data_IF_295158878153
#
_entry.id   IF_295158878153
#
_cell.length_a   1.000
_cell.length_b   1.000
_cell.length_c   1.000
_cell.angle_alpha   90.00
_cell.angle_beta   90.00
_cell.angle_gamma   90.00
#
_symmetry.space_group_name_H-M   'P 1'
#
loop_
_entity.id
_entity.type
_entity.pdbx_description
1 polymer ?
#
# COMPACT_ATOMS: atom_id res chain seq x y z
N UNK A 1 -17.49 -3.79 1.62
CA UNK A 1 -16.24 -3.53 1.20
C UNK A 1 -16.59 -2.53 -0.32
N UNK A 2 -15.95 -1.92 -0.62
CA UNK A 2 -16.16 -0.79 -1.30
C UNK A 2 -15.64 -1.48 -2.70
N UNK A 3 -16.53 -2.04 -3.72
CA UNK A 3 -16.47 -2.78 -4.86
C UNK A 3 -15.91 -1.69 -6.02
N UNK A 4 -15.02 -1.47 -6.52
CA UNK A 4 -14.43 -0.77 -8.00
C UNK A 4 -15.43 -1.43 -8.78
N UNK A 5 -15.58 0.02 -9.69
CA UNK A 5 -16.37 -0.11 -10.87
C UNK A 5 -15.75 0.08 -12.11
N UNK A 6 -15.55 -0.32 -13.47
CA UNK A 6 -14.75 -0.01 -14.68
C UNK A 6 -15.46 1.42 -15.37
N UNK A 7 -14.22 2.56 -15.05
CA UNK A 7 -14.90 3.38 -15.68
C UNK A 7 -15.55 3.43 -17.70
N UNK A 8 -15.09 2.11 -18.46
CA UNK A 8 -15.06 2.29 -19.17
C UNK A 8 -16.60 1.69 -19.48
N UNK A 9 -16.98 0.30 -19.29
CA UNK A 9 -18.35 -0.37 -19.28
C UNK A 9 -19.54 -0.44 -18.05
N UNK A 10 -18.93 0.20 -16.96
CA UNK A 10 -19.66 -0.17 -16.01
C UNK A 10 -19.44 -1.30 -15.23
N UNK A 11 -18.81 -2.38 -15.37
CA UNK A 11 -18.65 -3.58 -14.75
C UNK A 11 -18.19 -3.62 -13.71
N UNK A 12 -18.59 -4.66 -12.47
CA UNK A 12 -17.65 -4.42 -11.04
C UNK A 12 -16.27 -5.25 -11.30
N UNK A 13 -15.26 -4.24 -10.97
CA UNK A 13 -13.83 -4.97 -10.98
C UNK A 13 -13.87 -5.48 -9.48
N UNK A 14 -12.83 -6.43 -9.24
CA UNK A 14 -11.93 -7.26 -7.77
C UNK A 14 -11.42 -5.98 -7.29
N UNK A 15 -10.82 -6.16 -6.46
CA UNK A 15 -10.21 -5.17 -5.25
C UNK A 15 -8.58 -4.90 -6.31
N UNK A 16 -8.28 -6.60 -7.01
CA UNK A 16 -6.52 -6.35 -7.59
C UNK A 16 -6.52 -6.60 -8.91
N UNK A 17 -7.72 -6.23 -9.41
CA UNK A 17 -7.83 -6.26 -11.02
C UNK A 17 -7.68 -4.79 -11.77
N UNK A 18 -6.67 -4.59 -12.27
CA UNK A 18 -6.25 -3.77 -13.20
C UNK A 18 -6.89 -3.87 -14.87
N UNK A 19 -6.97 -4.94 -14.89
CA UNK A 19 -7.59 -5.01 -16.65
C UNK A 19 -9.50 -5.66 -16.20
N UNK A 20 -10.20 -5.05 -17.12
CA UNK A 20 -11.53 -5.47 -16.94
C UNK A 20 -11.74 -6.69 -17.50
N UNK A 21 -12.26 -8.22 -17.12
CA UNK A 21 -12.75 -9.49 -18.05
C UNK A 21 -14.04 -8.80 -18.97
N UNK A 22 -14.75 -7.56 -18.41
CA UNK A 22 -15.86 -7.84 -19.55
C UNK A 22 -15.29 -7.42 -21.19
N UNK A 23 -14.89 -6.27 -20.55
CA UNK A 23 -14.28 -5.03 -21.70
C UNK A 23 -13.01 -5.03 -21.89
N UNK A 24 -12.06 -5.56 -21.56
CA UNK A 24 -10.54 -5.30 -21.92
C UNK A 24 -9.77 -4.12 -21.42
N UNK A 25 -10.44 -3.29 -20.95
CA UNK A 25 -10.69 -2.00 -20.68
C UNK A 25 -9.51 -1.39 -19.71
N UNK A 26 -8.02 -1.23 -19.56
CA UNK A 26 -7.18 -0.97 -18.20
C UNK A 26 -7.58 0.07 -17.36
N UNK A 27 -8.07 -0.54 -16.31
CA UNK A 27 -8.11 0.41 -14.84
C UNK A 27 -7.44 -0.09 -13.75
N UNK A 28 -5.97 0.99 -13.95
CA UNK A 28 -5.29 0.75 -12.93
C UNK A 28 -5.74 1.35 -11.90
N UNK A 29 -4.91 0.50 -10.82
CA UNK A 29 -5.27 0.98 -9.13
C UNK A 29 -4.14 1.86 -8.84
N UNK A 30 -5.17 3.31 -8.48
CA UNK A 30 -4.34 4.92 -8.79
C UNK A 30 -4.18 4.71 -7.07
N UNK A 31 -2.65 4.17 -6.64
CA UNK A 31 -1.76 4.35 -5.57
C UNK A 31 -1.29 5.79 -5.11
N UNK A 32 -1.59 6.16 -4.62
CA UNK A 32 -1.75 8.03 -4.20
C UNK A 32 -0.29 8.07 -3.92
N UNK A 33 0.90 9.21 -4.49
CA UNK A 33 2.07 9.07 -4.37
C UNK A 33 2.76 8.83 -2.77
N UNK A 34 2.19 9.48 -2.13
CA UNK A 34 2.52 9.65 -0.71
C UNK A 34 2.45 7.96 0.19
N UNK A 35 2.14 6.80 -0.29
CA UNK A 35 1.47 6.02 0.10
C UNK A 35 2.85 5.09 0.53
N UNK A 36 4.18 5.31 0.05
CA UNK A 36 5.06 4.76 0.22
C UNK A 36 5.91 5.45 1.40
N UNK A 37 5.94 6.85 1.23
CA UNK A 37 6.42 7.39 2.32
C UNK A 37 6.02 7.16 3.36
N UNK A 38 4.66 7.28 3.28
CA UNK A 38 3.86 7.08 4.76
C UNK A 38 3.78 5.63 5.64
N UNK A 39 4.09 4.58 4.73
CA UNK A 39 4.21 3.29 4.55
C UNK A 39 5.72 3.23 5.43
N UNK A 40 6.71 3.95 5.03
CA UNK A 40 8.48 3.92 5.57
C UNK A 40 8.24 4.95 6.83
N UNK A 41 7.56 5.87 6.88
CA UNK A 41 7.37 6.89 8.38
C UNK A 41 6.77 5.43 9.70
N UNK A 42 5.38 5.08 9.21
CA UNK A 42 5.00 3.83 9.90
C UNK A 42 6.09 3.18 10.46
N UNK A 43 6.90 2.45 9.75
CA UNK A 43 7.73 1.40 10.03
C UNK A 43 8.92 2.26 10.63
N UNK A 44 9.43 3.10 10.19
CA UNK A 44 10.87 3.53 10.99
C UNK A 44 9.90 4.21 12.69
N UNK A 45 8.46 4.14 12.69
CA UNK A 45 8.25 4.99 14.24
C UNK A 45 8.23 3.55 14.81
N UNK A 46 7.64 2.22 14.33
CA UNK A 46 7.57 1.08 14.81
C UNK A 46 8.90 0.44 15.32
N UNK A 47 9.61 0.87 14.60
CA UNK A 47 10.91 0.29 14.96
C UNK A 47 11.66 1.35 16.09
N UNK A 48 11.20 2.71 16.03
CA UNK A 48 11.52 2.91 17.12
C UNK A 48 11.24 3.15 18.33
N UNK A 49 9.71 2.32 18.43
CA UNK A 49 9.01 2.15 19.78
C UNK A 49 9.57 0.60 19.73
N UNK A 50 9.79 -0.05 19.22
CA UNK A 50 9.69 -1.55 19.34
C UNK A 50 11.11 -2.95 19.35
N UNK A 51 12.24 -1.57 19.36
CA UNK A 51 13.47 -1.83 19.30
C UNK A 51 13.96 -1.36 20.81
N UNK A 52 14.52 -1.79 21.79
CA UNK A 52 15.15 -1.93 22.58
C UNK A 52 16.77 -1.37 22.45
N UNK A 53 16.57 0.24 22.28
CA UNK A 53 18.09 0.39 22.12
C UNK A 53 19.06 0.70 22.91
N UNK A 54 18.48 0.13 24.10
CA UNK A 54 19.66 -0.08 25.11
C UNK A 54 20.60 -1.27 25.16
N UNK A 55 20.26 -2.50 24.60
CA UNK A 55 21.19 -3.60 24.32
C UNK A 55 22.02 -3.03 23.19
N UNK A 56 21.28 -2.41 22.33
CA UNK A 56 22.42 -1.80 20.90
C UNK A 56 23.77 -0.59 21.62
N UNK A 57 23.15 0.22 22.59
CA UNK A 57 24.11 0.97 22.99
C UNK A 57 25.83 0.42 23.88
N UNK A 58 25.39 -0.83 24.45
CA UNK A 58 26.43 -1.74 24.63
C UNK A 58 27.44 -2.50 23.97
N UNK A 59 27.32 -2.23 22.50
CA UNK A 59 27.84 -3.05 21.34
C UNK A 59 28.88 -2.15 20.78
N UNK A 60 28.61 -0.74 21.07
CA UNK A 60 29.09 0.50 20.31
C UNK A 60 29.84 1.38 21.56
N UNK A 61 30.19 0.25 22.68
CA UNK A 61 31.30 1.63 23.67
C UNK A 61 32.07 0.35 24.05
#
# INVERSE_FOLDING_TARGET
>A
MAQRICKSCGDPLDVDQDICRSCGANNPLVNPWYTYPLGALIVAVLALLLIDFNDIRKIFE
#
